data_IF_443261243820
#
_entry.id   IF_443261243820
#
_cell.length_a   1.000
_cell.length_b   1.000
_cell.length_c   1.000
_cell.angle_alpha   90.00
_cell.angle_beta   90.00
_cell.angle_gamma   90.00
#
_symmetry.space_group_name_H-M   'P 1'
#
loop_
_entity.id
_entity.type
_entity.pdbx_description
1 polymer ?
#
# COMPACT_ATOMS: atom_id res chain seq x y z
N UNK A 1 7.48 -39.41 -1.84
CA UNK A 1 7.52 -37.99 -2.23
C UNK A 1 6.40 -37.49 -1.87
N UNK A 2 5.45 -36.82 -1.00
CA UNK A 2 4.07 -36.53 -0.57
C UNK A 2 3.91 -34.86 -1.11
N UNK A 3 3.84 -34.44 -1.83
CA UNK A 3 3.31 -32.92 -2.43
C UNK A 3 2.17 -32.62 -1.59
N UNK A 4 2.29 -31.46 -0.18
CA UNK A 4 1.77 -30.92 0.33
C UNK A 4 0.47 -30.60 -0.15
N UNK A 5 -1.23 -31.16 0.11
CA UNK A 5 -2.08 -30.27 0.08
C UNK A 5 -1.96 -28.91 -0.53
N UNK A 6 -2.74 -28.99 -1.97
CA UNK A 6 -3.29 -27.05 -2.12
C UNK A 6 -3.83 -26.28 -1.90
N UNK A 7 -3.52 -25.26 -1.13
CA UNK A 7 -4.48 -24.79 -0.38
C UNK A 7 -5.65 -24.33 -0.96
N UNK A 8 -6.56 -24.42 -0.53
CA UNK A 8 -7.95 -24.24 -1.36
C UNK A 8 -7.81 -22.38 -1.71
N UNK A 9 -8.36 -21.91 -2.68
CA UNK A 9 -8.63 -20.61 -3.16
C UNK A 9 -9.14 -19.30 -2.53
N UNK A 10 -8.38 -18.68 -1.27
CA UNK A 10 -8.59 -17.43 -0.88
C UNK A 10 -10.33 -17.48 -1.39
N UNK A 11 -11.15 -16.98 -0.53
CA UNK A 11 -12.66 -16.53 -0.67
C UNK A 11 -12.04 -14.97 -0.64
N UNK A 12 -12.97 -14.62 -1.90
CA UNK A 12 -12.99 -13.45 -2.69
C UNK A 12 -12.96 -11.99 -1.95
N UNK A 13 -11.73 -11.62 -1.94
CA UNK A 13 -11.94 -10.23 -0.99
C UNK A 13 -13.31 -9.51 -1.17
N UNK A 14 -13.94 -9.11 -0.10
CA UNK A 14 -15.60 -8.23 -0.34
C UNK A 14 -15.13 -7.19 -0.83
N UNK A 15 -15.94 -7.17 -2.12
CA UNK A 15 -15.65 -6.05 -3.17
C UNK A 15 -16.08 -4.61 -2.23
N UNK A 16 -15.26 -3.58 -2.69
CA UNK A 16 -15.76 -1.99 -2.08
C UNK A 16 -17.69 -1.63 -2.20
N UNK A 17 -18.28 -1.25 -1.36
CA UNK A 17 -19.56 -1.51 -1.39
C UNK A 17 -19.87 0.04 -2.35
N UNK A 18 -20.84 -0.36 -3.48
CA UNK A 18 -21.30 0.54 -4.53
C UNK A 18 -22.21 1.36 -3.79
N UNK A 19 -23.14 1.10 -2.73
CA UNK A 19 -23.76 1.46 -1.75
C UNK A 19 -23.28 3.15 -1.47
N UNK A 20 -24.06 4.18 -1.48
CA UNK A 20 -23.75 5.54 -1.28
C UNK A 20 -23.72 5.47 0.59
N UNK A 21 -22.73 5.93 0.40
CA UNK A 21 -22.06 6.66 2.28
C UNK A 21 -22.69 8.00 2.85
N UNK A 22 -23.48 8.59 3.42
CA UNK A 22 -23.50 9.74 3.57
C UNK A 22 -22.22 10.01 4.77
N UNK A 23 -22.09 11.24 4.26
CA UNK A 23 -20.71 12.27 4.68
C UNK A 23 -20.80 13.32 5.40
N UNK A 24 -20.62 13.70 6.05
CA UNK A 24 -20.76 15.05 7.35
C UNK A 24 -20.11 15.75 6.16
N UNK A 25 -20.45 17.17 6.22
CA UNK A 25 -19.50 18.60 5.82
C UNK A 25 -18.39 18.55 6.49
N UNK A 26 -17.79 18.40 7.52
CA UNK A 26 -16.61 18.07 8.11
C UNK A 26 -15.48 17.10 7.25
N UNK A 27 -16.22 15.61 7.08
CA UNK A 27 -15.97 14.80 5.87
C UNK A 27 -15.74 15.11 4.30
N UNK A 28 -16.65 15.59 3.95
CA UNK A 28 -16.59 16.54 2.57
C UNK A 28 -15.04 17.54 2.44
N UNK A 29 -15.25 18.27 3.47
CA UNK A 29 -14.00 19.20 3.35
C UNK A 29 -12.64 18.62 3.49
N UNK A 30 -12.23 17.76 4.35
CA UNK A 30 -11.26 16.92 4.88
C UNK A 30 -10.79 16.40 3.37
N UNK A 31 -11.89 15.54 2.98
CA UNK A 31 -11.64 14.77 2.11
C UNK A 31 -10.93 15.76 0.92
N UNK A 32 -12.12 16.48 0.28
CA UNK A 32 -11.64 17.95 -0.85
C UNK A 32 -9.66 17.89 -0.40
N UNK A 33 -9.86 18.57 1.24
CA UNK A 33 -8.45 19.05 1.25
C UNK A 33 -7.33 18.10 1.13
N UNK A 34 -7.12 16.83 0.92
CA UNK A 34 -6.53 15.68 0.41
C UNK A 34 -6.48 15.81 -1.02
N UNK A 35 -6.70 16.33 -2.32
CA UNK A 35 -6.57 16.61 -3.07
C UNK A 35 -5.62 17.17 -3.64
N UNK A 36 -4.62 16.81 -4.06
CA UNK A 36 -3.67 17.17 -4.73
C UNK A 36 -3.38 17.70 -6.26
N UNK A 37 -4.31 16.85 -7.67
CA UNK A 37 -4.62 17.01 -8.27
C UNK A 37 -5.63 16.56 -8.79
N UNK A 38 -5.92 17.12 -9.46
CA UNK A 38 -7.51 16.82 -10.43
C UNK A 38 -7.33 17.12 -12.23
N UNK A 39 -7.87 15.94 -12.57
CA UNK A 39 -8.42 16.35 -13.99
C UNK A 39 -9.28 14.92 -14.67
N UNK A 40 -9.77 15.41 -15.60
CA UNK A 40 -10.85 14.70 -16.19
C UNK A 40 -10.92 13.03 -15.81
N UNK A 41 -9.76 12.19 -16.04
CA UNK A 41 -9.37 10.87 -15.35
C UNK A 41 -9.26 10.54 -14.37
N UNK A 42 -8.47 11.27 -13.35
CA UNK A 42 -8.06 10.99 -11.91
C UNK A 42 -8.03 11.87 -10.98
N UNK A 43 -8.22 11.56 -9.79
CA UNK A 43 -7.74 12.13 -8.63
C UNK A 43 -6.24 11.58 -8.05
N UNK A 44 -6.03 12.93 -7.77
CA UNK A 44 -5.01 12.33 -6.77
C UNK A 44 -4.75 13.11 -5.24
N UNK A 45 -4.34 12.18 -4.46
CA UNK A 45 -4.86 12.56 -2.85
C UNK A 45 -3.55 12.02 -1.85
N UNK A 46 -3.33 13.20 -1.41
CA UNK A 46 -2.31 13.11 -0.21
C UNK A 46 -3.01 12.26 1.21
N UNK A 47 -2.56 10.75 1.23
CA UNK A 47 -3.40 10.02 2.14
C UNK A 47 -2.69 10.48 3.82
N UNK A 48 -3.65 10.73 4.47
CA UNK A 48 -2.75 11.05 6.05
C UNK A 48 -1.90 9.51 6.08
N UNK A 49 -1.45 9.47 7.38
CA UNK A 49 -1.06 8.49 8.00
C UNK A 49 -2.45 8.06 9.23
N UNK A 50 -2.66 6.72 9.75
CA UNK A 50 -3.75 6.69 10.56
C UNK A 50 -5.37 6.35 9.59
N UNK A 51 -5.16 7.12 8.38
CA UNK A 51 -5.95 6.08 7.62
C UNK A 51 -6.30 5.34 6.83
N UNK A 52 -6.92 4.13 6.71
CA UNK A 52 -6.83 3.16 6.14
C UNK A 52 -7.38 3.28 4.71
N UNK A 53 -6.47 2.56 3.77
CA UNK A 53 -6.97 3.10 2.44
C UNK A 53 -8.23 2.47 2.10
N UNK A 54 -8.90 1.40 2.30
CA UNK A 54 -9.83 0.15 2.48
C UNK A 54 -10.70 -0.32 3.39
N UNK A 55 -11.58 -0.38 3.99
CA UNK A 55 -11.78 -1.46 4.99
C UNK A 55 -12.13 -2.66 4.75
N UNK A 56 -12.15 -3.63 5.65
CA UNK A 56 -13.15 -5.04 6.08
C UNK A 56 -13.91 -5.43 5.68
N UNK A 57 -14.39 -6.53 6.37
CA UNK A 57 -16.15 -6.48 6.77
C UNK A 57 -16.78 -5.63 7.70
N UNK A 58 -16.16 -4.97 8.47
CA UNK A 58 -16.37 -3.69 9.66
C UNK A 58 -16.52 -2.19 8.61
N UNK A 59 -17.70 -1.93 9.21
CA UNK A 59 -17.87 -0.47 7.97
C UNK A 59 -16.66 0.84 8.91
N UNK A 60 -16.24 0.97 8.83
CA UNK A 60 -14.61 1.97 9.20
C UNK A 60 -14.46 3.06 7.84
N UNK A 61 -14.80 4.34 8.33
CA UNK A 61 -14.38 5.57 8.35
C UNK A 61 -12.63 5.16 6.98
N UNK A 62 -12.80 4.58 5.82
CA UNK A 62 -11.82 4.28 5.02
C UNK A 62 -11.66 5.39 4.36
N UNK A 63 -10.37 5.73 3.34
CA UNK A 63 -10.39 6.46 2.36
C UNK A 63 -11.32 6.44 1.41
N UNK A 64 -11.43 4.92 0.81
CA UNK A 64 -12.62 4.31 -0.41
C UNK A 64 -14.30 5.06 0.16
N UNK A 65 -14.44 5.36 1.42
CA UNK A 65 -15.34 5.36 1.40
C UNK A 65 -16.14 7.15 1.50
N UNK A 66 -14.89 7.89 2.57
CA UNK A 66 -14.51 8.93 2.10
C UNK A 66 -14.85 9.72 0.43
N UNK A 67 -13.82 8.60 -0.35
CA UNK A 67 -14.25 9.32 -1.89
C UNK A 67 -15.66 9.36 -2.31
N UNK A 68 -16.50 9.13 -1.68
CA UNK A 68 -17.92 9.61 -1.87
C UNK A 68 -18.27 10.92 -1.88
N UNK A 69 -17.20 11.81 -0.98
CA UNK A 69 -17.54 13.36 -0.99
C UNK A 69 -17.11 13.78 -2.42
N UNK A 70 -16.16 12.94 -3.27
CA UNK A 70 -15.79 13.40 -4.82
C UNK A 70 -16.85 12.66 -5.80
N UNK A 71 -18.11 12.42 -5.36
CA UNK A 71 -19.17 11.99 -6.11
C UNK A 71 -19.81 12.86 -6.93
N UNK A 72 -20.30 12.97 -8.30
CA UNK A 72 -21.48 13.97 -8.70
C UNK A 72 -22.71 12.87 -8.88
N UNK A 73 -23.60 13.57 -9.42
CA UNK A 73 -24.84 13.29 -9.92
C UNK A 73 -24.75 12.62 -11.11
N UNK A 74 -23.95 12.54 -12.33
CA UNK A 74 -22.94 12.31 -13.45
C UNK A 74 -22.21 11.34 -13.03
N UNK A 75 -21.15 11.56 -12.33
CA UNK A 75 -20.43 11.06 -12.39
C UNK A 75 -19.47 10.05 -10.70
N UNK A 76 -19.39 8.93 -11.07
CA UNK A 76 -19.77 7.87 -10.08
C UNK A 76 -18.67 8.26 -8.89
N UNK A 77 -18.24 7.59 -7.64
CA UNK A 77 -17.57 7.84 -6.79
C UNK A 77 -16.18 6.83 -7.20
N UNK A 78 -15.14 7.83 -7.53
CA UNK A 78 -14.02 7.62 -7.97
C UNK A 78 -13.57 6.42 -7.40
N UNK A 79 -12.39 5.55 -7.84
CA UNK A 79 -11.85 4.09 -7.90
C UNK A 79 -10.87 4.44 -7.33
N UNK A 80 -10.32 3.83 -6.39
CA UNK A 80 -9.09 3.37 -5.72
C UNK A 80 -7.91 2.79 -6.86
N UNK A 81 -6.90 2.87 -6.88
CA UNK A 81 -6.26 1.94 -8.56
C UNK A 81 -5.34 1.13 -7.37
N UNK A 82 -4.49 1.57 -6.35
CA UNK A 82 -3.99 1.05 -5.69
C UNK A 82 -4.41 1.47 -4.24
N UNK A 83 -3.14 0.40 -3.30
CA UNK A 83 -3.37 1.16 -1.53
C UNK A 83 -2.50 1.45 -1.08
N UNK A 84 -2.50 2.23 0.05
CA UNK A 84 -1.31 2.52 0.99
C UNK A 84 -1.78 1.46 2.34
N UNK A 85 -1.16 1.05 3.04
CA UNK A 85 -0.97 0.80 4.53
C UNK A 85 -1.65 1.71 5.35
N UNK A 86 -2.24 1.44 6.41
CA UNK A 86 -3.07 2.62 7.65
C UNK A 86 -2.16 3.88 7.70
N UNK A 87 -1.13 3.40 8.34
CA UNK A 87 0.04 4.28 8.87
C UNK A 87 1.46 4.85 7.97
N UNK A 88 0.62 4.33 6.61
CA UNK A 88 1.76 4.91 5.55
C UNK A 88 0.95 6.24 4.97
N UNK A 89 1.40 7.09 4.87
CA UNK A 89 1.20 8.51 4.27
C UNK A 89 1.69 8.47 2.82
N UNK A 90 0.82 9.38 1.90
CA UNK A 90 1.49 10.33 0.73
C UNK A 90 0.55 9.66 -0.27
N UNK A 91 1.01 9.82 -1.24
CA UNK A 91 0.43 9.57 -3.19
C UNK A 91 -0.03 8.35 -3.40
N UNK A 92 -1.17 8.37 -3.25
CA UNK A 92 -2.78 7.48 -3.60
C UNK A 92 -3.84 7.80 -4.76
N UNK A 93 -3.62 7.09 -5.81
CA UNK A 93 -3.94 7.69 -7.55
C UNK A 93 -5.58 6.73 -7.56
N UNK A 94 -6.61 7.76 -7.88
CA UNK A 94 -7.76 7.03 -7.92
C UNK A 94 -8.58 7.26 -9.78
N UNK A 95 -9.57 6.42 -9.79
CA UNK A 95 -9.74 6.74 -11.60
C UNK A 95 -10.86 7.45 -11.32
N UNK A 96 -11.82 8.43 -12.19
CA UNK A 96 -12.99 9.02 -12.01
C UNK A 96 -13.74 8.74 -13.04
N UNK A 97 -13.32 7.36 -14.42
CA UNK A 97 -13.84 7.11 -14.88
C UNK A 97 -13.60 5.36 -15.37
N UNK A 98 -14.64 5.01 -15.87
CA UNK A 98 -14.41 3.09 -16.27
C UNK A 98 -13.51 3.08 -16.86
N UNK A 99 -12.96 3.96 -18.19
CA UNK A 99 -11.74 3.59 -18.96
C UNK A 99 -10.49 4.31 -18.05
N UNK A 100 -10.31 4.89 -17.21
CA UNK A 100 -9.41 5.64 -16.37
C UNK A 100 -8.66 4.55 -15.87
N UNK A 101 -10.06 3.78 -14.66
CA UNK A 101 -9.42 2.67 -14.20
C UNK A 101 -9.49 1.31 -14.78
N UNK A 102 -9.94 1.25 -15.98
CA UNK A 102 -9.13 -0.12 -17.00
C UNK A 102 -7.50 0.26 -17.09
N UNK A 103 -7.49 1.41 -17.76
CA UNK A 103 -6.13 1.83 -18.22
C UNK A 103 -4.94 2.06 -17.25
N UNK A 104 -5.28 2.32 -15.78
CA UNK A 104 -4.08 2.43 -14.91
C UNK A 104 -4.39 1.36 -14.42
N UNK A 105 -5.41 0.27 -13.89
CA UNK A 105 -5.57 -1.25 -13.44
C UNK A 105 -4.25 -1.77 -14.66
N UNK A 106 -4.16 -1.69 -15.79
CA UNK A 106 -3.51 -2.64 -16.70
C UNK A 106 -2.24 -2.23 -16.15
N UNK A 107 -1.66 -0.76 -16.35
CA UNK A 107 -0.76 -0.06 -16.05
C UNK A 107 0.06 -0.52 -14.77
N UNK A 108 -0.85 -0.43 -13.62
CA UNK A 108 -0.25 -1.36 -12.38
C UNK A 108 -0.39 -3.05 -12.20
N UNK A 109 -0.68 -3.49 -13.57
CA UNK A 109 -0.55 -4.82 -13.48
C UNK A 109 0.39 -5.12 -14.21
N UNK A 110 0.93 -4.49 -15.15
CA UNK A 110 2.02 -4.10 -16.23
C UNK A 110 3.61 -3.94 -15.23
N UNK A 111 3.72 -3.42 -13.97
CA UNK A 111 4.37 -2.71 -13.47
C UNK A 111 4.69 -0.82 -13.80
N UNK A 112 4.17 -0.45 -14.30
CA UNK A 112 4.72 0.44 -15.26
C UNK A 112 4.74 1.67 -14.39
N UNK A 113 3.95 1.41 -13.14
CA UNK A 113 4.17 2.38 -11.90
C UNK A 113 5.28 2.38 -11.18
N UNK A 114 5.88 3.56 -10.96
CA UNK A 114 7.56 3.95 -10.41
C UNK A 114 6.73 4.40 -9.42
N UNK A 115 7.59 3.93 -7.52
CA UNK A 115 7.15 4.06 -6.66
C UNK A 115 8.29 4.75 -5.69
N UNK A 116 8.23 5.77 -5.19
CA UNK A 116 9.19 6.17 -4.16
C UNK A 116 8.77 6.68 -3.33
N UNK A 117 9.28 5.95 -1.88
CA UNK A 117 8.89 6.39 -0.62
C UNK A 117 10.21 6.46 -0.10
N UNK A 118 9.91 7.61 1.09
CA UNK A 118 10.97 7.95 2.24
C UNK A 118 10.78 7.68 3.54
N UNK A 119 11.85 6.65 4.18
CA UNK A 119 11.58 6.11 5.84
C UNK A 119 12.74 7.17 6.42
N UNK A 120 12.68 6.93 7.77
CA UNK A 120 13.48 6.97 8.62
C UNK A 120 13.73 5.46 8.93
N UNK A 121 14.69 5.07 9.17
CA UNK A 121 15.08 3.35 9.71
C UNK A 121 15.95 3.99 10.99
N UNK A 122 15.96 2.78 11.50
CA UNK A 122 16.80 2.66 12.88
C UNK A 122 17.59 1.29 12.68
N UNK A 123 18.98 1.16 13.48
CA UNK A 123 19.65 2.32 14.52
C UNK A 123 20.54 3.23 13.89
N UNK A 124 20.13 3.48 12.65
CA UNK A 124 21.31 3.30 11.57
C UNK A 124 21.57 3.41 10.00
N UNK A 125 22.16 4.09 9.23
CA UNK A 125 22.05 3.72 7.67
C UNK A 125 22.14 2.07 7.93
N UNK A 126 21.33 1.90 6.82
CA UNK A 126 22.24 0.27 6.14
C UNK A 126 23.52 0.72 5.23
N UNK A 127 24.09 -0.53 5.55
CA UNK A 127 25.19 -0.78 4.73
C UNK A 127 25.43 -2.39 3.61
N UNK A 128 25.27 -1.88 2.70
CA UNK A 128 26.01 -0.66 2.05
C UNK A 128 25.13 0.43 1.88
N UNK A 129 25.12 1.79 1.74
CA UNK A 129 24.17 2.69 1.47
C UNK A 129 23.34 2.73 0.41
N UNK A 130 23.17 1.72 -0.20
CA UNK A 130 22.38 1.12 -1.07
C UNK A 130 22.12 -0.09 -2.12
N UNK A 131 21.25 -0.20 -2.34
CA UNK A 131 21.30 -1.56 -3.06
C UNK A 131 20.05 -1.97 -3.20
N UNK A 132 19.75 -3.48 -3.30
CA UNK A 132 18.58 -4.34 -3.43
C UNK A 132 18.16 -5.15 -2.83
N UNK A 133 16.90 -5.51 -2.17
CA UNK A 133 16.85 -6.60 -1.20
C UNK A 133 15.59 -7.36 -2.35
N UNK A 134 16.24 -8.67 -2.34
CA UNK A 134 15.39 -9.74 -2.99
C UNK A 134 15.03 -10.64 -2.63
N UNK A 135 14.43 -10.36 -1.18
CA UNK A 135 13.67 -11.40 -0.18
C UNK A 135 12.45 -11.98 -0.36
N UNK A 136 12.05 -13.43 -0.90
CA UNK A 136 10.33 -13.78 -1.00
C UNK A 136 9.97 -13.30 0.57
N UNK A 137 8.47 -12.93 0.30
CA UNK A 137 7.64 -13.04 1.42
C UNK A 137 6.66 -14.21 1.46
N UNK A 138 6.17 -14.40 2.88
CA UNK A 138 5.41 -15.54 2.98
C UNK A 138 3.78 -14.56 3.70
N UNK A 139 2.24 -14.53 3.52
CA UNK A 139 1.32 -14.28 4.20
C UNK A 139 1.92 -15.46 5.46
N UNK A 140 1.51 -14.96 6.80
CA UNK A 140 1.30 -15.71 7.69
C UNK A 140 -0.07 -14.98 7.99
N UNK A 141 -0.94 -16.20 9.19
CA UNK A 141 -2.10 -15.43 9.89
C UNK A 141 -2.11 -15.80 11.09
N UNK A 142 -2.27 -14.98 12.23
CA UNK A 142 -1.93 -15.85 13.43
C UNK A 142 -3.59 -14.63 14.07
N UNK A 143 -4.81 -15.72 14.38
CA UNK A 143 -6.12 -15.47 15.02
C UNK A 143 -6.15 -14.38 13.77
N UNK A 144 -7.01 -13.57 14.06
CA UNK A 144 -7.58 -12.64 12.66
C UNK A 144 -6.49 -11.95 11.92
N UNK A 145 -5.40 -11.77 12.28
CA UNK A 145 -4.51 -10.48 11.60
C UNK A 145 -4.01 -11.65 11.27
N UNK A 146 -3.11 -10.62 9.49
CA UNK A 146 -2.10 -11.12 8.74
C UNK A 146 -1.26 -10.18 8.66
N UNK A 147 0.32 -11.45 8.89
CA UNK A 147 1.46 -10.84 8.61
C UNK A 147 2.11 -11.23 7.49
N UNK A 148 3.31 -10.40 7.19
CA UNK A 148 4.86 -11.16 6.20
C UNK A 148 5.85 -11.34 6.48
N UNK A 149 6.28 -12.42 6.16
CA UNK A 149 7.69 -12.67 6.75
C UNK A 149 8.55 -12.83 5.19
N UNK A 150 9.61 -12.58 5.65
CA UNK A 150 10.67 -13.35 4.72
C UNK A 150 10.60 -14.65 4.95
N UNK A 151 10.63 -15.29 3.82
CA UNK A 151 10.62 -16.54 3.99
C UNK A 151 11.99 -17.41 2.78
N UNK A 152 12.53 -18.40 2.40
CA UNK A 152 13.26 -19.34 1.60
C UNK A 152 12.14 -19.12 0.48
N UNK A 153 12.87 -19.03 -0.62
CA UNK A 153 12.58 -18.92 -1.81
C UNK A 153 11.61 -20.50 -2.89
N UNK A 154 12.26 -21.79 -2.17
CA UNK A 154 11.61 -22.56 -2.03
C UNK A 154 10.13 -22.97 -1.26
N UNK A 155 10.37 -21.61 -0.98
CA UNK A 155 8.80 -22.31 0.17
C UNK A 155 7.20 -22.43 -0.46
N UNK A 156 6.48 -23.10 -0.72
CA UNK A 156 5.32 -23.32 -1.19
C UNK A 156 4.67 -22.26 -1.24
N UNK A 157 4.23 -21.29 -0.49
CA UNK A 157 3.43 -19.96 -0.26
C UNK A 157 4.49 -18.54 -0.43
N UNK A 158 5.50 -18.84 -0.79
CA UNK A 158 6.79 -17.98 -1.26
C UNK A 158 5.94 -16.48 -1.94
N UNK A 159 5.98 -15.49 -1.97
CA UNK A 159 6.00 -14.60 -3.20
C UNK A 159 7.00 -13.58 -3.20
N UNK A 160 7.18 -13.51 -4.48
CA UNK A 160 7.99 -12.87 -4.95
C UNK A 160 8.13 -11.19 -4.40
N UNK A 161 9.17 -10.78 -3.92
CA UNK A 161 9.31 -9.46 -3.35
C UNK A 161 10.58 -9.19 -3.92
N UNK A 162 10.10 -7.65 -4.11
CA UNK A 162 12.12 -6.64 -4.53
C UNK A 162 12.21 -5.43 -4.29
N UNK A 163 12.95 -4.98 -3.72
CA UNK A 163 12.67 -3.53 -3.12
C UNK A 163 14.00 -3.18 -3.37
N UNK A 164 14.53 -1.76 -4.18
CA UNK A 164 15.29 -0.95 -3.99
C UNK A 164 15.68 0.20 -2.96
N UNK A 165 16.67 0.26 -2.46
CA UNK A 165 17.03 1.62 -1.46
C UNK A 165 18.34 1.81 -1.39
N UNK A 166 18.02 3.62 -0.90
CA UNK A 166 18.75 4.43 -1.12
C UNK A 166 19.22 5.11 0.39
N UNK A 167 20.28 5.82 0.83
CA UNK A 167 20.61 6.22 1.83
C UNK A 167 20.56 7.69 1.68
N UNK A 168 19.94 8.66 2.08
CA UNK A 168 20.15 10.14 1.18
C UNK A 168 20.31 10.63 1.97
N UNK A 169 20.43 10.73 3.55
CA UNK A 169 21.03 11.07 4.81
C UNK A 169 21.04 9.96 5.93
N UNK A 170 22.30 10.00 6.91
CA UNK A 170 22.50 9.32 7.81
C UNK A 170 23.06 10.34 9.15
N UNK A 171 22.17 10.17 10.28
CA UNK A 171 22.78 10.82 11.58
C UNK A 171 22.99 9.53 12.27
N UNK A 172 23.50 10.01 13.75
CA UNK A 172 23.73 8.95 14.83
C UNK A 172 22.51 8.22 15.26
N UNK A 173 21.80 7.13 15.11
CA UNK A 173 21.01 5.98 15.89
C UNK A 173 19.90 6.30 14.67
N UNK A 174 19.71 7.05 13.29
CA UNK A 174 18.96 6.85 12.09
C UNK A 174 19.65 7.50 10.63
N UNK A 175 18.56 7.00 9.72
CA UNK A 175 18.80 7.10 8.49
C UNK A 175 17.59 7.86 7.74
N UNK A 176 17.70 8.47 6.62
CA UNK A 176 16.38 9.43 5.44
C UNK A 176 16.89 7.97 4.49
N UNK A 177 16.02 7.37 3.95
CA UNK A 177 16.40 6.06 3.30
C UNK A 177 15.13 6.04 2.13
N UNK A 178 15.77 6.65 0.62
CA UNK A 178 14.30 5.88 -0.28
C UNK A 178 14.47 4.97 -0.22
N UNK A 179 12.92 4.48 -0.95
CA UNK A 179 12.86 3.15 -0.81
C UNK A 179 11.81 2.88 -2.00
N UNK A 180 12.06 2.48 -3.08
CA UNK A 180 11.40 1.94 -4.47
C UNK A 180 11.23 0.69 -4.55
N UNK A 181 9.74 -0.31 -4.29
CA UNK A 181 9.33 -1.53 -4.46
C UNK A 181 8.48 -1.61 -6.08
N UNK A 182 9.75 -3.15 -6.39
CA UNK A 182 9.25 -3.40 -8.07
C UNK A 182 8.20 -4.37 -7.94
N UNK A 183 7.92 -5.10 -7.20
CA UNK A 183 6.72 -5.53 -6.16
C UNK A 183 5.80 -4.79 -5.78
N UNK A 184 4.75 -5.41 -5.63
CA UNK A 184 3.46 -4.88 -4.45
C UNK A 184 2.64 -5.65 -3.73
N UNK A 185 3.47 -6.20 -2.64
CA UNK A 185 3.24 -7.13 -1.67
C UNK A 185 3.41 -6.14 -0.04
N UNK A 186 1.97 -6.97 0.51
CA UNK A 186 1.62 -6.27 1.63
C UNK A 186 3.09 -5.72 2.54
N UNK A 187 3.13 -4.83 3.59
CA UNK A 187 3.95 -4.57 4.57
C UNK A 187 5.52 -4.97 3.72
N UNK A 188 5.57 -4.49 2.57
CA UNK A 188 7.06 -5.03 1.66
C UNK A 188 8.37 -4.67 2.06
N UNK A 189 7.70 -3.04 1.86
CA UNK A 189 9.11 -2.24 2.40
C UNK A 189 9.59 -2.22 3.77
N UNK A 190 8.35 -2.27 4.41
CA UNK A 190 9.01 -2.49 6.28
C UNK A 190 9.27 -4.11 6.45
N UNK A 191 8.88 -5.13 5.53
CA UNK A 191 9.51 -6.15 5.76
C UNK A 191 11.13 -6.63 6.08
N UNK A 192 11.03 -5.92 4.50
CA UNK A 192 12.60 -5.96 3.72
C UNK A 192 13.21 -5.19 5.11
N UNK A 193 13.13 -4.00 5.35
CA UNK A 193 13.53 -2.95 6.17
C UNK A 193 14.31 -3.67 7.27
N UNK A 194 13.48 -4.28 7.94
CA UNK A 194 13.82 -4.71 9.20
C UNK A 194 14.49 -6.30 8.74
N UNK A 195 14.51 -7.00 7.49
CA UNK A 195 15.26 -7.95 7.44
C UNK A 195 16.79 -8.17 7.24
N UNK A 196 17.18 -6.72 7.15
CA UNK A 196 18.02 -6.07 7.12
C UNK A 196 18.88 -5.29 8.13
N UNK A 197 17.80 -5.55 9.63
CA UNK A 197 18.63 -4.89 10.40
C UNK A 197 18.28 -3.73 10.80
N UNK A 198 17.58 -2.87 9.64
CA UNK A 198 17.42 -1.90 9.38
C UNK A 198 15.77 -1.01 9.41
N UNK A 199 14.75 -1.90 10.55
CA UNK A 199 13.39 -1.76 10.73
C UNK A 199 13.08 0.39 10.22
N UNK A 200 11.83 0.04 9.65
CA UNK A 200 11.78 1.70 9.83
C UNK A 200 10.87 2.18 11.51
N UNK A 201 11.39 3.07 11.50
CA UNK A 201 11.24 4.28 12.67
C UNK A 201 9.46 4.22 12.70
N UNK A 202 9.42 3.98 14.28
CA UNK A 202 7.33 3.48 14.78
C UNK A 202 6.92 1.91 13.93
N UNK A 203 7.93 1.33 13.45
CA UNK A 203 7.21 0.07 13.11
C UNK A 203 7.09 -0.85 14.20
N UNK A 204 6.08 -1.10 14.23
CA UNK A 204 5.65 -2.35 15.55
C UNK A 204 5.73 -3.88 15.57
N UNK A 205 5.54 -4.04 13.86
CA UNK A 205 5.34 -5.36 13.27
C UNK A 205 6.55 -6.12 12.87
#
# INVERSE_FOLDING_TARGET
>A
MNRPPRRPPLAPKPKASDTPVVLTEAEIAFTRSLVIHEDDSVFVLNKPAGLSSQGGRIQAHTLDDLLWALARRDRPRPRLIHRLDRDTSGVILTARTKPAATFLGKALMGKRFRKTYLAIVTPGAPEPRGGQIDAPLRRESIGREAYMRVCEAGHPDAETARSRYKTLAAGEGAALVELSPDTGRMHQLRVHMASIGRPIAGDSR
#
